data_IF_299727767694
#
_entry.id   IF_299727767694
#
_cell.length_a   1.000
_cell.length_b   1.000
_cell.length_c   1.000
_cell.angle_alpha   90.00
_cell.angle_beta   90.00
_cell.angle_gamma   90.00
#
_symmetry.space_group_name_H-M   'P 1'
#
loop_
_entity.id
_entity.type
_entity.pdbx_description
1 polymer ?
#
# COMPACT_ATOMS: atom_id res chain seq x y z
N UNK A 1 -12.73 -26.25 -15.02
CA UNK A 1 -11.08 -27.51 -15.12
C UNK A 1 -10.80 -26.07 -15.89
N UNK A 2 -9.62 -25.84 -15.29
CA UNK A 2 -8.75 -24.17 -15.81
C UNK A 2 -7.27 -25.30 -15.68
N UNK A 3 -7.36 -25.31 -17.61
CA UNK A 3 -6.17 -25.53 -18.07
C UNK A 3 -5.23 -24.26 -17.87
N UNK A 4 -3.47 -24.25 -17.32
CA UNK A 4 -3.09 -23.36 -17.93
C UNK A 4 -2.69 -23.34 -19.15
N UNK A 5 -2.31 -22.24 -19.84
CA UNK A 5 -1.79 -22.03 -20.73
C UNK A 5 -0.21 -22.29 -21.23
N UNK A 6 -0.11 -24.01 -20.96
CA UNK A 6 1.22 -23.91 -21.85
C UNK A 6 1.69 -23.99 -23.51
N UNK A 7 1.87 -23.05 -23.18
CA UNK A 7 2.49 -22.52 -24.58
C UNK A 7 3.18 -21.26 -24.84
N UNK A 8 4.15 -20.67 -23.85
CA UNK A 8 4.55 -19.01 -24.28
C UNK A 8 6.35 -19.65 -24.80
N UNK A 9 6.97 -19.35 -25.98
CA UNK A 9 8.09 -19.29 -26.63
C UNK A 9 9.21 -19.39 -25.42
N UNK A 10 9.86 -20.34 -25.10
CA UNK A 10 10.72 -21.11 -24.28
C UNK A 10 12.00 -20.22 -24.21
N UNK A 11 12.00 -18.84 -25.41
CA UNK A 11 12.99 -18.41 -25.98
C UNK A 11 13.35 -17.06 -25.10
N UNK A 12 12.45 -16.63 -24.94
CA UNK A 12 12.47 -14.95 -24.17
C UNK A 12 13.54 -15.07 -23.12
N UNK A 13 15.17 -14.56 -22.42
CA UNK A 13 15.44 -14.58 -20.90
C UNK A 13 14.77 -13.40 -20.74
N UNK A 14 13.80 -12.44 -21.21
CA UNK A 14 13.07 -11.68 -20.25
C UNK A 14 12.01 -11.81 -19.49
N UNK A 15 11.90 -13.13 -19.51
CA UNK A 15 10.56 -13.83 -19.12
C UNK A 15 11.53 -14.65 -17.79
N UNK A 16 10.89 -15.16 -16.82
CA UNK A 16 11.76 -16.20 -16.29
C UNK A 16 11.68 -17.90 -17.11
N UNK A 17 12.63 -18.20 -16.48
CA UNK A 17 12.67 -19.44 -16.81
C UNK A 17 13.65 -20.23 -16.52
N UNK A 18 13.44 -21.74 -15.92
CA UNK A 18 14.15 -22.92 -15.49
C UNK A 18 15.36 -23.44 -15.71
N UNK A 19 16.09 -24.14 -15.19
CA UNK A 19 17.12 -25.03 -15.58
C UNK A 19 17.07 -25.51 -16.86
N UNK A 20 15.83 -26.60 -16.64
CA UNK A 20 15.45 -27.20 -17.67
C UNK A 20 15.18 -26.52 -19.19
N UNK A 21 14.60 -25.64 -19.12
CA UNK A 21 14.10 -24.26 -20.38
C UNK A 21 15.47 -23.82 -20.73
N UNK A 22 16.63 -23.29 -19.76
CA UNK A 22 17.67 -22.72 -20.19
C UNK A 22 18.64 -23.72 -20.80
N UNK A 23 18.58 -25.14 -20.49
CA UNK A 23 19.31 -26.43 -20.94
C UNK A 23 18.73 -26.84 -22.92
N UNK A 24 17.31 -26.56 -22.90
CA UNK A 24 16.87 -26.63 -24.20
C UNK A 24 16.82 -25.88 -25.06
N UNK A 25 17.44 -24.11 -24.56
CA UNK A 25 17.95 -23.02 -25.47
C UNK A 25 19.32 -23.08 -25.57
N UNK A 26 20.08 -24.50 -25.23
CA UNK A 26 21.96 -24.17 -25.53
C UNK A 26 22.58 -23.65 -24.12
N UNK A 27 22.32 -23.27 -23.27
CA UNK A 27 22.40 -22.39 -21.97
C UNK A 27 22.99 -23.29 -20.65
N UNK A 28 24.59 -23.23 -20.70
CA UNK A 28 24.96 -24.03 -19.57
C UNK A 28 24.97 -23.83 -18.56
N UNK A 29 25.14 -24.70 -17.05
CA UNK A 29 24.77 -24.19 -15.84
C UNK A 29 26.02 -22.98 -15.52
N UNK A 30 27.31 -22.73 -16.43
CA UNK A 30 28.27 -21.92 -15.91
C UNK A 30 27.55 -20.47 -16.35
N UNK A 31 27.11 -20.46 -17.74
CA UNK A 31 26.32 -19.30 -18.10
C UNK A 31 25.09 -19.08 -17.34
N UNK A 32 24.59 -19.40 -16.31
CA UNK A 32 23.31 -19.23 -15.87
C UNK A 32 24.18 -18.87 -14.47
N UNK A 33 25.36 -19.13 -13.93
CA UNK A 33 26.21 -18.55 -12.99
C UNK A 33 26.92 -17.09 -12.81
N UNK A 34 26.87 -17.14 -14.74
CA UNK A 34 27.73 -15.58 -15.01
C UNK A 34 26.36 -14.32 -14.31
N UNK A 35 27.42 -13.30 -14.82
CA UNK A 35 26.88 -11.75 -14.74
C UNK A 35 25.54 -11.57 -16.03
N UNK A 36 25.41 -12.58 -16.57
CA UNK A 36 24.37 -12.74 -17.85
C UNK A 36 22.46 -12.65 -17.27
N UNK A 37 22.80 -13.03 -16.60
CA UNK A 37 21.46 -13.46 -15.63
C UNK A 37 21.34 -13.55 -13.90
N UNK A 38 20.25 -12.87 -14.04
CA UNK A 38 19.97 -13.18 -12.43
C UNK A 38 19.38 -14.30 -11.96
N UNK A 39 19.70 -15.18 -10.31
CA UNK A 39 18.84 -16.31 -9.93
C UNK A 39 17.81 -15.62 -8.88
N UNK A 40 16.42 -15.76 -9.55
CA UNK A 40 15.17 -15.03 -8.67
C UNK A 40 15.28 -16.19 -7.66
N UNK A 41 15.10 -17.29 -7.49
CA UNK A 41 14.95 -18.29 -6.64
C UNK A 41 15.68 -19.58 -7.05
N UNK A 42 15.50 -20.76 -6.57
CA UNK A 42 16.33 -22.03 -6.54
C UNK A 42 16.54 -22.70 -7.57
N UNK A 43 15.45 -22.44 -8.67
CA UNK A 43 14.90 -22.86 -9.89
C UNK A 43 14.54 -22.16 -10.74
N UNK A 44 14.84 -20.60 -10.97
CA UNK A 44 14.16 -19.37 -11.83
C UNK A 44 15.44 -18.08 -11.93
N UNK A 45 15.75 -18.07 -13.25
CA UNK A 45 16.28 -17.01 -13.89
C UNK A 45 16.03 -16.51 -14.65
N UNK A 46 16.55 -15.55 -14.81
CA UNK A 46 16.06 -14.00 -16.04
C UNK A 46 17.07 -13.25 -16.07
N UNK A 47 17.45 -12.72 -17.96
CA UNK A 47 18.31 -11.91 -17.84
C UNK A 47 18.77 -10.97 -17.14
N UNK A 48 20.25 -10.74 -17.07
CA UNK A 48 20.07 -9.23 -16.01
C UNK A 48 20.01 -7.33 -16.31
N UNK A 49 19.87 -7.69 -17.63
CA UNK A 49 18.75 -6.54 -18.19
C UNK A 49 17.13 -6.03 -17.58
N UNK A 50 16.87 -7.08 -17.38
CA UNK A 50 15.62 -7.17 -16.71
C UNK A 50 15.50 -6.74 -14.79
N UNK A 51 15.23 -5.40 -14.18
CA UNK A 51 14.68 -5.32 -13.48
C UNK A 51 14.00 -6.34 -12.36
N UNK A 52 14.08 -7.10 -11.44
CA UNK A 52 13.43 -7.87 -10.21
C UNK A 52 12.32 -7.09 -9.56
N UNK A 53 11.33 -7.32 -10.14
CA UNK A 53 9.69 -6.69 -10.17
C UNK A 53 9.44 -7.27 -8.89
N UNK A 54 8.18 -6.98 -7.89
CA UNK A 54 6.80 -8.17 -7.32
C UNK A 54 6.55 -8.80 -8.67
N UNK A 55 5.82 -8.15 -9.87
CA UNK A 55 5.36 -8.93 -10.90
C UNK A 55 6.32 -10.01 -11.33
N UNK A 56 7.53 -9.65 -11.66
CA UNK A 56 8.39 -10.62 -12.30
C UNK A 56 8.76 -11.79 -11.17
N UNK A 57 8.59 -11.63 -9.90
CA UNK A 57 9.15 -12.31 -8.64
C UNK A 57 7.95 -13.31 -9.14
N UNK A 58 6.74 -12.77 -9.07
CA UNK A 58 5.27 -13.54 -8.99
C UNK A 58 5.09 -14.31 -10.11
N UNK A 59 5.82 -14.13 -11.36
CA UNK A 59 5.57 -14.76 -12.76
C UNK A 59 6.77 -15.97 -12.42
N UNK A 60 8.14 -15.84 -11.79
CA UNK A 60 9.23 -16.70 -11.30
C UNK A 60 8.36 -17.89 -10.61
N UNK A 61 7.73 -17.47 -9.42
CA UNK A 61 7.57 -18.32 -8.18
C UNK A 61 6.08 -19.27 -8.49
N UNK A 62 5.04 -18.67 -9.25
CA UNK A 62 4.10 -19.63 -10.03
C UNK A 62 4.28 -20.52 -10.91
N UNK A 63 6.10 -21.02 -11.70
CA UNK A 63 5.76 -21.49 -12.18
C UNK A 63 6.53 -22.96 -11.72
N UNK A 64 7.15 -22.97 -9.93
CA UNK A 64 7.94 -23.37 -8.96
C UNK A 64 7.08 -24.11 -8.23
N UNK A 65 5.80 -23.88 -8.77
CA UNK A 65 5.13 -24.29 -7.14
C UNK A 65 3.88 -25.45 -7.79
N UNK A 66 2.88 -25.86 -6.81
CA UNK A 66 2.10 -26.82 -7.25
C UNK A 66 0.45 -26.12 -8.05
N UNK A 67 0.54 -27.03 -9.00
CA UNK A 67 -0.78 -26.19 -9.71
C UNK A 67 -2.15 -26.01 -8.68
N UNK A 68 -2.59 -25.05 -9.01
CA UNK A 68 -3.75 -24.34 -7.87
C UNK A 68 -3.43 -23.36 -6.66
N UNK A 69 -1.60 -23.17 -7.26
CA UNK A 69 -1.37 -22.18 -6.12
C UNK A 69 -1.32 -21.06 -7.25
N UNK A 70 -1.70 -19.46 -6.09
CA UNK A 70 -1.79 -18.39 -6.55
C UNK A 70 -1.06 -17.49 -5.73
N UNK A 71 -0.73 -15.92 -6.63
CA UNK A 71 -0.14 -15.14 -5.46
C UNK A 71 -1.34 -14.86 -4.11
N UNK A 72 -0.42 -13.90 -3.21
CA UNK A 72 -1.65 -13.96 -2.25
C UNK A 72 -0.97 -12.59 -0.88
N UNK A 73 -1.53 -11.83 -0.30
CA UNK A 73 -0.76 -11.59 0.93
C UNK A 73 -0.05 -10.41 0.24
N UNK A 74 1.00 -9.74 0.99
CA UNK A 74 1.63 -8.86 0.13
C UNK A 74 2.27 -8.28 -0.88
N UNK A 75 2.38 -9.85 -1.56
CA UNK A 75 2.64 -9.82 -3.03
C UNK A 75 1.28 -9.24 -3.82
N UNK A 76 0.48 -9.99 -3.12
CA UNK A 76 -0.76 -9.63 -4.20
C UNK A 76 -1.24 -8.24 -3.54
N UNK A 77 -1.31 -7.88 -2.57
CA UNK A 77 -0.98 -6.19 -2.56
C UNK A 77 -1.14 -5.40 -3.12
N UNK A 78 0.73 -5.24 -3.75
CA UNK A 78 1.75 -4.99 -4.34
C UNK A 78 1.16 -5.06 -6.14
N UNK A 79 1.13 -5.93 -6.53
CA UNK A 79 0.52 -5.92 -7.80
C UNK A 79 -1.00 -5.49 -7.70
N UNK A 80 -1.49 -5.46 -6.42
CA UNK A 80 -3.12 -4.58 -6.38
C UNK A 80 -2.81 -2.86 -6.58
N UNK A 81 -1.80 -2.89 -6.49
CA UNK A 81 -1.08 -1.32 -6.73
C UNK A 81 -1.28 -0.37 -5.23
N UNK A 82 -1.21 -1.84 -4.10
CA UNK A 82 -0.83 -0.97 -2.87
C UNK A 82 0.67 -1.17 -2.06
N UNK A 83 1.07 -0.37 -1.31
CA UNK A 83 2.01 -0.66 -0.50
C UNK A 83 2.50 -1.30 1.05
N UNK A 84 2.05 -2.56 1.01
CA UNK A 84 2.28 -3.02 2.64
C UNK A 84 3.97 -2.88 2.75
N UNK A 85 4.11 -3.33 3.90
CA UNK A 85 5.50 -2.86 4.69
C UNK A 85 6.28 -4.12 3.79
N UNK A 86 7.42 -3.88 3.78
CA UNK A 86 8.22 -4.64 3.14
C UNK A 86 8.86 -5.85 3.89
N UNK A 87 9.03 -7.12 3.39
CA UNK A 87 8.82 -8.18 4.20
C UNK A 87 9.79 -8.91 3.72
N UNK A 88 10.73 -8.93 2.66
CA UNK A 88 11.70 -9.38 1.47
C UNK A 88 10.94 -10.46 0.85
N UNK A 89 9.75 -11.33 0.80
CA UNK A 89 9.31 -12.45 1.00
C UNK A 89 8.48 -12.20 -0.87
N UNK A 90 8.29 -13.29 -1.70
CA UNK A 90 6.99 -13.21 -2.04
C UNK A 90 6.02 -14.49 -1.73
N UNK A 91 4.66 -13.97 -1.30
CA UNK A 91 3.72 -14.76 -0.76
C UNK A 91 2.74 -15.08 -1.38
N UNK A 92 2.74 -16.74 -1.41
CA UNK A 92 1.81 -17.57 -2.11
C UNK A 92 0.80 -18.22 -1.21
N UNK A 93 -0.54 -18.75 -1.82
CA UNK A 93 -1.08 -19.80 -1.35
C UNK A 93 -0.89 -21.10 -1.79
N UNK A 94 -0.50 -22.18 -1.14
CA UNK A 94 -0.57 -23.58 -1.70
C UNK A 94 -2.45 -24.22 -1.38
N UNK A 95 -2.56 -24.88 -2.48
CA UNK A 95 -4.19 -25.83 -2.61
C UNK A 95 -3.79 -26.64 -1.61
N UNK A 96 -3.13 -27.03 -0.68
CA UNK A 96 -2.96 -27.95 0.62
C UNK A 96 -1.54 -27.63 1.30
N UNK A 97 -1.92 -28.28 3.08
CA UNK A 97 -0.91 -27.75 3.58
C UNK A 97 0.71 -28.62 2.81
N UNK A 98 0.14 -29.89 2.36
CA UNK A 98 1.53 -30.78 2.58
C UNK A 98 2.37 -30.80 1.38
N UNK A 99 2.26 -29.35 0.15
CA UNK A 99 3.15 -28.63 -0.61
C UNK A 99 3.93 -27.66 0.12
N UNK A 100 4.16 -27.42 1.33
CA UNK A 100 4.56 -26.14 2.24
C UNK A 100 6.31 -26.52 2.29
N UNK A 101 6.86 -26.06 1.75
CA UNK A 101 8.32 -25.99 1.67
C UNK A 101 8.69 -25.03 2.06
N UNK A 102 9.53 -24.48 3.09
CA UNK A 102 10.84 -23.61 3.53
C UNK A 102 11.40 -23.63 2.14
N UNK A 103 11.32 -22.15 1.07
CA UNK A 103 12.28 -21.62 0.47
C UNK A 103 12.78 -20.35 0.78
N UNK A 104 14.16 -19.65 0.54
CA UNK A 104 14.19 -18.95 0.71
C UNK A 104 13.69 -17.54 -0.53
N UNK A 105 13.41 -16.40 0.22
CA UNK A 105 12.66 -15.66 -0.95
C UNK A 105 10.77 -16.07 -0.95
N UNK A 106 10.63 -17.24 -0.28
CA UNK A 106 8.90 -17.44 -0.39
C UNK A 106 8.70 -17.96 0.57
N UNK A 107 7.39 -17.08 0.82
CA UNK A 107 6.62 -17.63 2.12
C UNK A 107 5.39 -17.92 1.73
N UNK A 108 4.98 -19.39 1.98
CA UNK A 108 4.22 -20.12 1.61
C UNK A 108 2.96 -20.42 2.74
N UNK A 109 1.45 -19.41 2.12
CA UNK A 109 0.34 -19.86 2.79
C UNK A 109 -0.67 -21.24 2.86
N UNK A 110 -1.43 -20.98 2.95
CA UNK A 110 -2.90 -22.28 3.32
C UNK A 110 -3.93 -21.99 3.88
N UNK A 111 -4.93 -21.81 3.39
CA UNK A 111 -6.55 -21.86 3.51
C UNK A 111 -7.44 -23.38 3.69
N UNK A 112 -7.64 -23.53 4.91
CA UNK A 112 -8.58 -24.42 5.22
C UNK A 112 -9.91 -24.33 3.99
N UNK A 113 -9.91 -23.23 3.83
CA UNK A 113 -11.21 -23.13 2.75
C UNK A 113 -10.54 -22.43 1.46
N UNK A 114 -10.15 -22.50 0.43
CA UNK A 114 -9.21 -21.99 -0.33
C UNK A 114 -10.54 -21.11 -0.87
N UNK A 115 -9.81 -19.90 -0.86
CA UNK A 115 -10.49 -18.55 -1.76
C UNK A 115 -10.35 -18.60 -3.45
N UNK A 116 -11.29 -18.58 -4.22
CA UNK A 116 -11.13 -18.49 -5.71
C UNK A 116 -10.65 -17.80 -5.87
N UNK A 117 -9.28 -17.78 -7.05
CA UNK A 117 -8.08 -16.83 -7.01
C UNK A 117 -8.99 -15.92 -8.29
N UNK A 118 -8.83 -15.23 -8.71
CA UNK A 118 -8.92 -14.17 -10.00
C UNK A 118 -7.57 -14.31 -10.67
N UNK A 119 -7.39 -13.85 -11.84
CA UNK A 119 -6.64 -13.48 -12.88
C UNK A 119 -5.90 -12.02 -12.98
N UNK A 120 -4.68 -11.96 -12.96
CA UNK A 120 -4.06 -10.63 -13.15
C UNK A 120 -2.82 -10.71 -13.58
N UNK A 121 -2.56 -9.89 -14.32
CA UNK A 121 -1.20 -10.02 -15.78
C UNK A 121 -1.17 -11.14 -15.93
N UNK A 122 -2.38 -12.65 -16.77
CA UNK A 122 -1.88 -13.63 -16.68
C UNK A 122 -1.65 -14.79 -15.62
N UNK A 123 -1.90 -14.16 -14.11
CA UNK A 123 -1.01 -14.62 -12.77
C UNK A 123 -2.24 -15.37 -12.27
N UNK A 124 -2.52 -16.30 -11.47
CA UNK A 124 -3.97 -16.65 -10.27
C UNK A 124 -3.17 -15.31 -8.87
N UNK A 125 -4.19 -15.04 -8.46
CA UNK A 125 -3.96 -14.16 -7.28
C UNK A 125 -5.40 -13.84 -6.76
N UNK A 126 -5.01 -14.09 -5.45
CA UNK A 126 -6.32 -13.54 -4.73
C UNK A 126 -7.02 -12.23 -5.18
N UNK A 127 -7.86 -11.81 -4.67
CA UNK A 127 -8.95 -10.76 -5.00
C UNK A 127 -8.41 -9.80 -4.00
N UNK A 128 -8.69 -8.54 -4.15
CA UNK A 128 -8.53 -7.50 -3.12
C UNK A 128 -8.99 -7.60 -2.06
N UNK A 129 -9.92 -7.79 -1.94
CA UNK A 129 -10.96 -7.94 -0.68
C UNK A 129 -10.23 -9.44 -0.06
N UNK A 130 -10.08 -10.60 -0.40
CA UNK A 130 -9.25 -11.59 -0.07
C UNK A 130 -7.70 -11.21 0.37
N UNK A 131 -7.21 -10.50 -0.32
CA UNK A 131 -5.62 -9.73 0.09
C UNK A 131 -5.82 -9.08 1.54
N UNK A 132 -6.83 -8.11 1.38
CA UNK A 132 -6.92 -7.43 2.43
C UNK A 132 -7.32 -8.36 3.68
N UNK A 133 -8.23 -9.43 3.41
CA UNK A 133 -8.04 -10.08 4.82
C UNK A 133 -7.10 -11.57 5.04
N UNK A 134 -6.28 -11.59 4.57
CA UNK A 134 -4.99 -12.67 4.58
C UNK A 134 -4.29 -11.33 5.19
N UNK A 135 -3.70 -10.80 4.72
CA UNK A 135 -2.97 -9.59 5.26
C UNK A 135 -3.36 -9.16 7.15
N UNK A 136 -4.64 -9.10 7.35
CA UNK A 136 -5.15 -9.28 8.73
C UNK A 136 -4.78 -10.45 9.29
N UNK A 137 -5.49 -11.59 8.91
CA UNK A 137 -4.93 -12.97 9.14
C UNK A 137 -3.61 -13.20 9.48
N UNK A 138 -2.88 -13.01 9.06
CA UNK A 138 -1.18 -12.49 9.45
C UNK A 138 -0.67 -11.92 10.25
N UNK A 139 -1.31 -11.24 10.80
CA UNK A 139 -1.33 -9.72 12.02
C UNK A 139 -0.88 -8.44 11.51
N UNK A 140 -0.78 -7.92 10.29
CA UNK A 140 -0.93 -6.61 9.65
C UNK A 140 -1.37 -5.64 10.80
N UNK A 141 -0.74 -4.78 10.69
CA UNK A 141 -1.28 -3.71 12.26
C UNK A 141 -2.33 -2.81 11.78
N UNK A 142 -3.23 -2.29 12.43
CA UNK A 142 -4.21 -1.52 11.72
C UNK A 142 -3.85 -0.37 10.62
N UNK A 143 -3.23 0.62 10.96
CA UNK A 143 -2.77 1.60 10.27
C UNK A 143 -2.11 1.19 8.78
N UNK A 144 -1.27 0.01 8.59
CA UNK A 144 -0.82 -0.74 7.78
C UNK A 144 -1.63 -1.33 6.94
N UNK A 145 -2.60 -1.99 7.21
CA UNK A 145 -3.58 -2.47 6.75
C UNK A 145 -4.51 -2.10 5.58
N UNK A 146 -4.70 -0.57 6.66
CA UNK A 146 -5.51 0.75 6.15
C UNK A 146 -4.66 1.63 5.00
N UNK A 147 -3.48 1.41 5.29
CA UNK A 147 -3.11 2.14 3.96
C UNK A 147 -3.06 0.77 2.70
N UNK A 148 -2.80 -0.56 2.83
CA UNK A 148 -3.26 -1.36 1.87
C UNK A 148 -4.60 -1.38 1.64
N UNK A 149 -5.40 -0.89 2.34
CA UNK A 149 -6.91 -0.76 1.64
C UNK A 149 -7.23 0.53 1.10
N UNK A 150 -6.76 1.79 1.46
CA UNK A 150 -6.49 2.74 0.57
C UNK A 150 -5.76 3.00 -0.51
N UNK A 151 -4.50 2.23 -0.93
CA UNK A 151 -4.19 1.70 -2.20
C UNK A 151 -4.62 0.99 -2.93
N UNK A 152 -5.45 -0.01 -2.54
CA UNK A 152 -6.24 -0.90 -3.52
C UNK A 152 -7.09 -0.18 -3.86
N UNK A 153 -8.51 0.61 -3.56
CA UNK A 153 -9.24 1.60 -3.68
C UNK A 153 -8.52 2.75 -4.56
N UNK A 154 -7.32 3.53 -4.36
CA UNK A 154 -6.60 4.00 -5.07
C UNK A 154 -6.58 3.35 -6.78
N UNK A 155 -6.35 1.92 -6.81
CA UNK A 155 -5.90 1.69 -7.99
C UNK A 155 -7.31 0.98 -8.86
N UNK A 156 -8.36 1.46 -8.14
CA UNK A 156 -9.66 1.07 -8.69
C UNK A 156 -9.57 -0.58 -8.48
N UNK A 157 -9.11 -1.20 -8.08
CA UNK A 157 -9.56 -2.44 -7.95
C UNK A 157 -11.02 -2.85 -6.68
N UNK A 158 -10.83 -2.39 -5.52
CA UNK A 158 -12.35 -2.35 -4.25
C UNK A 158 -12.53 -1.25 -4.38
N UNK A 159 -13.71 -1.23 -3.22
CA UNK A 159 -14.03 0.16 -2.71
C UNK A 159 -14.34 0.38 -0.76
N UNK A 160 -14.39 1.00 -0.44
CA UNK A 160 -14.57 0.58 0.83
C UNK A 160 -15.89 0.13 1.67
N UNK A 161 -16.51 0.15 0.31
CA UNK A 161 -18.31 -0.95 1.22
C UNK A 161 -17.60 -2.17 0.74
N UNK A 162 -17.19 -2.55 -0.53
CA UNK A 162 -16.66 -4.03 -0.45
C UNK A 162 -15.79 -4.81 0.79
N UNK A 163 -15.07 -3.80 1.02
CA UNK A 163 -14.25 -4.45 2.27
C UNK A 163 -14.70 -4.50 3.27
N UNK A 164 -15.36 -3.72 3.57
CA UNK A 164 -16.91 -3.57 4.85
C UNK A 164 -17.61 -4.80 5.06
N UNK A 165 -18.01 -5.19 3.54
CA UNK A 165 -19.11 -6.51 3.70
C UNK A 165 -18.45 -7.78 3.53
N UNK A 166 -16.69 -8.08 3.06
CA UNK A 166 -15.91 -8.70 3.19
C UNK A 166 -15.88 -9.41 4.69
N UNK A 167 -14.86 -7.82 5.38
CA UNK A 167 -14.87 -8.09 6.08
C UNK A 167 -15.83 -8.73 7.66
N UNK A 168 -17.00 -8.13 7.10
CA UNK A 168 -18.40 -8.79 7.91
C UNK A 168 -18.60 -9.78 8.01
N UNK A 169 -18.47 -10.41 6.61
CA UNK A 169 -18.45 -11.88 6.21
C UNK A 169 -17.04 -12.65 7.26
N UNK A 170 -16.08 -12.61 7.17
CA UNK A 170 -14.75 -12.59 7.63
C UNK A 170 -14.93 -13.06 8.99
N UNK A 171 -15.03 -14.39 9.56
CA UNK A 171 -14.91 -14.82 10.66
C UNK A 171 -13.28 -15.40 11.01
N UNK A 172 -12.32 -15.14 10.21
CA UNK A 172 -10.89 -15.81 10.16
C UNK A 172 -10.19 -14.95 11.38
N UNK A 173 -9.07 -15.84 11.45
CA UNK A 173 -7.91 -14.93 12.12
C UNK A 173 -7.77 -13.08 11.40
N UNK A 174 -7.47 -12.37 12.69
CA UNK A 174 -7.72 -10.77 12.13
C UNK A 174 -8.94 -10.60 11.90
N UNK A 175 -10.37 -10.84 12.04
CA UNK A 175 -11.41 -10.03 12.15
C UNK A 175 -11.67 -9.17 12.60
N UNK A 176 -11.25 -9.07 13.61
CA UNK A 176 -11.65 -7.05 14.64
C UNK A 176 -11.00 -6.16 13.75
N UNK A 177 -9.41 -6.84 13.39
CA UNK A 177 -8.31 -5.50 12.85
C UNK A 177 -9.28 -5.43 11.17
N UNK A 178 -9.68 -6.63 10.47
CA UNK A 178 -9.92 -5.96 9.10
C UNK A 178 -11.20 -5.52 9.55
N UNK A 179 -12.37 -5.70 10.46
CA UNK A 179 -13.46 -4.85 10.51
C UNK A 179 -13.25 -3.15 10.46
N UNK A 180 -12.50 -2.98 11.79
CA UNK A 180 -12.09 -1.62 11.58
C UNK A 180 -10.84 -1.05 10.78
N UNK A 181 -10.18 -1.82 10.31
CA UNK A 181 -9.30 -0.94 8.87
C UNK A 181 -10.36 -0.64 7.93
N UNK A 182 -11.57 -1.69 7.19
CA UNK A 182 -12.54 -1.54 6.71
C UNK A 182 -13.17 -0.39 6.81
N UNK A 183 -13.77 0.38 7.93
CA UNK A 183 -14.24 1.38 8.28
C UNK A 183 -13.45 2.53 8.41
N UNK A 184 -12.46 2.27 7.97
CA UNK A 184 -11.50 3.21 8.70
C UNK A 184 -10.46 3.88 6.63
N UNK A 185 -11.17 2.69 5.78
CA UNK A 185 -10.66 2.72 4.53
C UNK A 185 -11.18 4.22 3.65
N UNK A 186 -10.44 5.00 2.98
CA UNK A 186 -11.48 6.04 2.09
C UNK A 186 -10.69 5.98 1.06
N UNK A 187 -11.85 6.30 0.09
CA UNK A 187 -11.25 6.74 -1.34
C UNK A 187 -10.56 7.94 -1.29
N UNK A 188 -10.06 8.44 -2.80
CA UNK A 188 -9.87 9.66 -2.69
C UNK A 188 -8.10 9.90 -2.33
N UNK A 189 -7.35 9.18 -1.47
CA UNK A 189 -6.39 9.19 -1.00
C UNK A 189 -5.38 8.85 -2.00
N UNK A 190 -3.94 9.71 -2.13
CA UNK A 190 -3.52 9.08 -3.02
C UNK A 190 -1.81 8.70 -2.62
N UNK A 191 -1.54 9.04 -0.92
CA UNK A 191 -0.51 8.46 -0.46
C UNK A 191 -0.27 7.35 0.18
N UNK A 192 0.20 6.47 0.63
CA UNK A 192 0.64 5.91 2.56
C UNK A 192 0.72 6.85 3.06
N UNK A 193 1.52 8.11 2.92
CA UNK A 193 1.63 9.23 4.01
C UNK A 193 0.33 9.85 4.70
N UNK A 194 -0.25 10.17 3.54
CA UNK A 194 -1.77 11.08 3.78
C UNK A 194 -2.60 9.88 4.78
N UNK A 195 -2.57 8.55 4.25
CA UNK A 195 -3.46 7.26 4.68
C UNK A 195 -2.75 8.04 6.83
N UNK A 196 -1.59 7.63 6.63
CA UNK A 196 -1.13 7.42 8.04
C UNK A 196 -1.20 8.52 8.46
N UNK A 197 -1.03 9.67 8.24
CA UNK A 197 -0.99 11.29 8.80
C UNK A 197 -3.09 11.69 8.84
N UNK A 198 -3.59 11.29 8.44
CA UNK A 198 -5.38 10.82 8.20
C UNK A 198 -5.39 10.35 9.86
N UNK A 199 -4.69 8.94 9.77
CA UNK A 199 -5.41 7.93 11.03
C UNK A 199 -4.29 8.74 12.28
N UNK A 200 -3.38 9.38 12.12
CA UNK A 200 -2.58 9.43 13.15
C UNK A 200 -3.42 11.08 13.98
N UNK A 201 -4.57 11.65 12.99
CA UNK A 201 -4.96 12.61 13.72
C UNK A 201 -6.35 11.72 14.19
N UNK A 202 -7.49 11.01 13.40
CA UNK A 202 -8.38 10.40 13.52
C UNK A 202 -7.94 9.52 15.29
N UNK A 203 -7.21 8.62 15.00
CA UNK A 203 -6.98 7.41 16.18
C UNK A 203 -5.99 8.31 17.79
N UNK A 204 -6.04 10.03 17.02
CA UNK A 204 -5.63 10.38 18.47
C UNK A 204 -7.19 11.16 19.08
N UNK A 205 -8.05 11.28 18.21
CA UNK A 205 -9.52 11.25 18.43
C UNK A 205 -9.93 13.08 18.25
N UNK A 206 -9.14 13.82 17.18
CA UNK A 206 -9.46 14.90 16.42
C UNK A 206 -10.33 14.41 15.26
N UNK A 207 -11.19 15.35 14.80
CA UNK A 207 -12.30 15.26 14.26
C UNK A 207 -11.76 15.14 12.39
N UNK A 208 -12.32 13.61 11.92
CA UNK A 208 -12.02 13.62 10.43
C UNK A 208 -11.50 14.88 9.50
N UNK A 209 -10.24 14.76 8.85
CA UNK A 209 -10.74 15.47 7.96
C UNK A 209 -11.12 15.39 6.27
N UNK A 210 -11.45 15.91 5.61
CA UNK A 210 -11.64 15.47 4.60
C UNK A 210 -10.73 15.51 3.03
N UNK A 211 -10.16 13.93 2.85
CA UNK A 211 -9.63 13.68 1.56
C UNK A 211 -9.10 14.50 0.83
N UNK A 212 -8.12 14.69 0.20
CA UNK A 212 -7.76 15.45 -0.88
C UNK A 212 -9.04 16.06 -1.80
N UNK A 213 -9.21 17.02 -0.67
CA UNK A 213 -10.31 18.51 -1.13
C UNK A 213 -9.77 19.05 -2.02
N UNK A 214 -10.67 19.86 -3.08
CA UNK A 214 -10.18 21.00 -3.65
C UNK A 214 -10.46 21.83 -3.30
N UNK A 215 -9.93 22.92 -3.21
CA UNK A 215 -10.06 24.63 -2.99
C UNK A 215 -10.50 25.15 -4.23
N UNK A 216 -10.89 26.08 -4.47
CA UNK A 216 -11.46 27.33 -5.37
C UNK A 216 -11.44 28.40 -4.76
N UNK A 217 -10.69 29.33 -5.89
CA UNK A 217 -11.57 31.02 -5.76
C UNK A 217 -13.09 30.98 -5.94
N UNK A 218 -13.65 32.36 -5.64
CA UNK A 218 -14.88 32.52 -5.76
C UNK A 218 -14.98 32.53 -7.01
N UNK A 219 -14.09 33.08 -7.96
CA UNK A 219 -13.92 33.45 -9.56
C UNK A 219 -13.48 32.17 -10.45
N UNK A 220 -13.24 31.41 -9.67
CA UNK A 220 -13.24 29.92 -10.59
C UNK A 220 -11.14 30.03 -11.02
N UNK A 221 -10.96 31.08 -10.69
CA UNK A 221 -9.11 31.71 -11.22
C UNK A 221 -8.28 30.33 -11.02
N UNK A 222 -8.23 30.15 -9.62
CA UNK A 222 -7.67 29.21 -8.88
C UNK A 222 -8.43 27.80 -8.37
N UNK A 223 -7.43 26.78 -8.52
CA UNK A 223 -7.93 25.72 -8.27
C UNK A 223 -6.64 24.76 -7.90
N UNK A 224 -6.80 24.08 -6.55
CA UNK A 224 -5.72 22.99 -6.02
C UNK A 224 -5.99 21.57 -5.27
N UNK A 225 -6.01 20.98 -4.99
CA UNK A 225 -6.19 19.91 -4.25
C UNK A 225 -5.35 19.63 -2.99
N UNK A 226 -6.24 19.49 -1.96
CA UNK A 226 -4.89 19.33 -0.53
C UNK A 226 -5.81 18.12 0.11
N UNK A 227 -4.25 17.22 0.63
CA UNK A 227 -4.55 16.10 1.39
C UNK A 227 -5.53 15.94 2.27
N UNK A 228 -5.42 16.93 3.16
CA UNK A 228 -6.38 16.84 4.35
C UNK A 228 -7.15 17.97 4.52
N UNK A 229 -8.33 18.27 4.56
CA UNK A 229 -9.15 19.84 4.81
C UNK A 229 -10.04 19.45 5.48
N UNK A 230 -10.48 20.71 6.80
CA UNK A 230 -10.92 20.93 7.31
C UNK A 230 -11.51 22.03 7.01
N UNK A 231 -12.82 21.89 6.29
CA UNK A 231 -13.50 22.95 5.24
C UNK A 231 -14.13 24.21 6.28
N UNK A 232 -15.10 23.20 6.99
CA UNK A 232 -15.61 24.60 8.04
C UNK A 232 -15.02 25.09 9.33
N UNK A 233 -13.72 25.46 9.08
CA UNK A 233 -12.71 25.85 9.87
C UNK A 233 -11.75 26.42 8.62
N UNK A 234 -11.45 26.34 7.25
CA UNK A 234 -10.25 26.16 6.72
C UNK A 234 -9.25 25.76 7.29
N UNK A 235 -9.02 25.18 7.28
CA UNK A 235 -7.71 24.52 7.91
C UNK A 235 -6.99 23.41 6.70
N UNK A 236 -6.31 23.65 6.34
CA UNK A 236 -5.31 22.60 5.67
C UNK A 236 -4.49 21.73 6.36
N UNK A 237 -4.14 20.53 6.09
CA UNK A 237 -3.03 19.85 6.77
C UNK A 237 -2.50 19.20 5.38
N UNK A 238 -0.91 19.20 5.37
CA UNK A 238 -0.63 18.57 4.49
C UNK A 238 0.62 18.12 4.42
N UNK A 239 0.83 16.68 3.86
CA UNK A 239 1.94 15.78 4.03
C UNK A 239 3.37 16.28 3.04
N UNK A 240 4.27 17.03 3.25
CA UNK A 240 5.41 16.89 2.75
C UNK A 240 6.61 16.44 2.78
N UNK A 241 6.60 15.11 1.77
CA UNK A 241 7.26 13.84 1.47
C UNK A 241 8.86 14.49 0.96
N UNK A 242 9.14 16.17 0.84
CA UNK A 242 10.40 15.93 0.13
C UNK A 242 11.42 16.63 1.76
N UNK A 243 12.84 15.33 1.38
CA UNK A 243 13.71 15.76 2.37
C UNK A 243 14.48 16.63 1.77
N UNK A 244 14.91 17.36 0.21
CA UNK A 244 15.67 18.00 -0.17
C UNK A 244 14.74 19.10 -0.76
N UNK A 245 14.85 20.36 -0.80
CA UNK A 245 14.41 21.50 -1.51
C UNK A 245 15.74 22.10 -1.99
N UNK A 246 15.63 21.57 -3.03
CA UNK A 246 16.55 22.28 -4.25
C UNK A 246 16.42 22.82 -5.38
N UNK A 247 15.32 23.24 -5.62
CA UNK A 247 15.07 23.54 -6.49
C UNK A 247 14.52 24.97 -6.11
N UNK A 248 14.83 26.31 -6.93
CA UNK A 248 14.36 27.36 -6.49
C UNK A 248 13.46 27.83 -7.61
N UNK A 249 13.15 26.89 -8.39
CA UNK A 249 11.60 27.48 -9.20
C UNK A 249 10.43 26.78 -7.99
N UNK A 250 10.70 25.76 -7.51
CA UNK A 250 9.35 25.16 -6.41
C UNK A 250 9.40 25.82 -5.60
N UNK A 251 10.47 26.61 -4.69
CA UNK A 251 10.35 27.63 -3.76
C UNK A 251 9.23 28.71 -4.07
N UNK A 252 9.43 29.29 -4.55
CA UNK A 252 8.65 30.50 -5.44
C UNK A 252 7.28 29.79 -5.61
N UNK A 253 7.08 28.92 -6.23
CA UNK A 253 5.60 28.25 -6.68
C UNK A 253 4.78 28.32 -4.83
N UNK A 254 5.90 27.74 -3.99
CA UNK A 254 5.35 27.80 -2.51
C UNK A 254 5.19 29.06 -1.90
N UNK A 255 5.62 29.75 -2.28
CA UNK A 255 5.72 31.25 -1.53
C UNK A 255 4.06 32.30 -2.46
N UNK A 256 3.80 31.37 -3.51
CA UNK A 256 3.05 31.84 -4.06
C UNK A 256 1.51 31.30 -3.82
N UNK A 257 1.83 30.07 -3.26
CA UNK A 257 0.73 29.28 -2.91
C UNK A 257 0.04 29.68 -1.48
N UNK A 258 1.59 30.14 -0.37
CA UNK A 258 1.15 30.65 0.86
C UNK A 258 -0.14 31.88 0.87
N UNK A 259 0.60 32.35 -0.02
CA UNK A 259 0.25 34.11 -0.32
C UNK A 259 -1.25 33.91 -0.52
N UNK A 260 -1.70 33.23 -1.55
CA UNK A 260 -2.72 32.91 -2.21
C UNK A 260 -3.97 32.02 -0.92
N UNK A 261 -3.13 31.64 -0.22
CA UNK A 261 -3.88 30.96 1.24
C UNK A 261 -4.33 31.61 1.90
N UNK A 262 -3.19 32.51 2.25
CA UNK A 262 -3.55 33.54 3.08
C UNK A 262 -4.58 34.75 2.67
N UNK A 263 -4.64 35.29 1.34
CA UNK A 263 -5.45 35.47 1.11
C UNK A 263 -7.11 35.41 0.90
N UNK A 264 -7.58 34.10 0.99
CA UNK A 264 -8.76 33.13 0.79
C UNK A 264 -8.38 32.61 2.25
N UNK A 265 -7.82 33.45 3.50
CA UNK A 265 -7.79 33.17 4.53
C UNK A 265 -7.92 31.77 5.55
N UNK A 266 -7.02 30.84 4.40
CA UNK A 266 -6.84 29.17 4.99
C UNK A 266 -5.22 29.15 5.66
N UNK A 267 -6.01 28.46 6.89
CA UNK A 267 -4.61 27.94 7.29
C UNK A 267 -4.18 26.86 6.67
N UNK A 268 -2.78 27.23 6.86
CA UNK A 268 -1.98 25.67 6.33
C UNK A 268 -0.88 25.38 7.78
N UNK A 269 -1.16 24.06 7.80
CA UNK A 269 -0.42 23.25 8.70
C UNK A 269 0.49 21.82 7.86
N UNK A 270 2.10 22.17 7.17
CA UNK A 270 2.85 21.30 7.04
C UNK A 270 2.98 20.76 7.70
N UNK A 271 3.09 19.03 7.79
CA UNK A 271 3.54 17.75 7.95
C UNK A 271 4.77 16.59 7.00
N UNK A 272 5.94 16.66 8.12
CA UNK A 272 6.79 15.94 7.24
C UNK A 272 6.83 14.42 7.77
N UNK A 273 7.56 13.71 7.47
CA UNK A 273 7.62 12.20 7.65
C UNK A 273 8.52 12.03 9.22
N UNK A 274 9.42 13.21 9.84
CA UNK A 274 9.68 13.33 10.91
C UNK A 274 8.26 13.42 11.94
N UNK A 275 7.56 14.09 11.26
CA UNK A 275 6.82 14.77 12.14
C UNK A 275 5.39 14.07 12.62
N UNK A 276 5.35 12.47 11.24
CA UNK A 276 4.42 11.05 11.82
C UNK A 276 5.61 10.03 12.46
N UNK A 277 6.56 10.04 12.23
CA UNK A 277 7.21 9.02 12.97
C UNK A 277 8.28 9.35 14.06
N UNK A 278 8.87 10.39 14.14
CA UNK A 278 9.40 10.93 15.15
C UNK A 278 9.06 11.60 16.25
N UNK A 279 8.48 12.43 15.57
CA UNK A 279 7.51 13.84 16.60
C UNK A 279 5.61 13.69 16.10
N UNK A 280 5.24 12.25 16.55
CA UNK A 280 3.99 12.90 16.29
C UNK A 280 3.18 12.91 17.60
N UNK A 281 3.59 13.47 18.87
CA UNK A 281 2.88 14.19 19.43
C UNK A 281 2.76 15.64 19.53
N UNK A 282 4.15 16.03 18.40
CA UNK A 282 4.00 17.65 18.35
C UNK A 282 3.09 18.14 17.13
N UNK A 283 3.00 17.31 16.24
CA UNK A 283 2.18 17.05 15.26
C UNK A 283 0.75 17.11 15.66
N UNK A 284 0.44 16.36 16.73
CA UNK A 284 -1.14 16.16 17.15
C UNK A 284 -1.33 17.90 17.67
N UNK A 285 -0.29 18.34 18.47
CA UNK A 285 -0.88 19.77 18.79
C UNK A 285 -0.57 20.89 17.90
N UNK A 286 0.18 21.03 16.94
CA UNK A 286 0.14 21.70 15.93
C UNK A 286 -1.10 21.67 15.58
N UNK A 287 -1.79 20.24 15.05
CA UNK A 287 -3.17 20.72 14.38
C UNK A 287 -3.99 20.36 15.29
N UNK A 288 -3.97 20.19 16.60
CA UNK A 288 -5.48 20.51 17.53
C UNK A 288 -5.52 21.98 17.96
N UNK A 289 -3.95 22.95 18.13
CA UNK A 289 -4.10 24.11 18.46
C UNK A 289 -4.65 24.94 17.26
N UNK A 290 -4.37 24.84 16.01
CA UNK A 290 -4.45 25.09 14.26
C UNK A 290 -5.86 24.96 14.50
N UNK A 291 -6.64 23.71 14.90
CA UNK A 291 -8.36 23.48 14.93
C UNK A 291 -8.91 24.69 15.90
N UNK A 292 -8.62 25.41 17.30
CA UNK A 292 -8.95 26.10 17.97
C UNK A 292 -8.83 27.36 17.38
N UNK A 293 -7.25 27.50 17.18
CA UNK A 293 -7.29 28.91 16.49
C UNK A 293 -8.56 29.50 15.07
N UNK A 294 -8.64 28.34 14.66
CA UNK A 294 -9.37 28.53 13.48
C UNK A 294 -11.43 28.29 14.30
N UNK A 295 -10.99 28.62 15.17
CA UNK A 295 -12.70 28.29 15.78
C UNK A 295 -13.32 27.24 15.60
N UNK A 296 -12.84 25.83 15.55
CA UNK A 296 -13.39 24.38 15.82
C UNK A 296 -13.56 24.68 17.43
N UNK A 297 -14.86 23.82 16.99
CA UNK A 297 -15.89 23.64 18.41
C UNK A 297 -15.53 22.35 18.61
N UNK A 298 -15.34 21.99 20.37
CA UNK A 298 -15.66 20.93 20.63
C UNK A 298 -14.29 19.74 20.60
N UNK A 299 -12.90 20.49 20.22
CA UNK A 299 -11.93 20.06 20.17
C UNK A 299 -11.51 19.52 21.13
N UNK A 300 -11.37 18.23 21.97
CA UNK A 300 -10.76 17.91 23.66
C UNK A 300 -9.53 18.33 23.94
N UNK A 301 -9.22 18.80 24.94
CA UNK A 301 -7.89 19.45 25.10
C UNK A 301 -6.76 18.14 25.41
N UNK A 302 -7.12 16.46 25.84
CA UNK A 302 -6.41 15.85 25.25
C UNK A 302 -6.90 14.96 24.48
N UNK A 303 -5.69 14.34 23.94
CA UNK A 303 -5.71 12.86 23.20
C UNK A 303 -5.90 11.48 23.01
N UNK A 304 -6.78 10.93 22.57
CA UNK A 304 -6.89 9.51 22.74
C UNK A 304 -5.87 8.84 23.31
N UNK A 305 -5.57 7.94 23.74
CA UNK A 305 -4.10 7.18 23.80
C UNK A 305 -4.06 6.27 22.75
N UNK A 306 -4.59 5.63 21.87
CA UNK A 306 -4.76 4.80 20.78
C UNK A 306 -3.49 5.11 19.64
N UNK A 307 -3.23 6.38 19.24
CA UNK A 307 -2.47 6.32 18.05
C UNK A 307 -1.19 5.96 18.64
N UNK A 308 -0.92 6.01 19.90
CA UNK A 308 0.58 5.78 20.37
C UNK A 308 0.83 3.86 20.17
N UNK A 309 -0.28 3.50 20.23
CA UNK A 309 0.33 2.13 19.68
C UNK A 309 0.60 2.05 18.16
N UNK A 310 0.33 2.71 17.50
CA UNK A 310 0.66 2.79 16.07
C UNK A 310 1.88 3.77 15.61
N UNK A 311 2.22 5.00 16.74
CA UNK A 311 2.78 5.83 15.98
C UNK A 311 3.73 6.42 17.46
N UNK A 312 4.64 4.96 17.99
CA UNK A 312 5.08 5.55 19.04
C UNK A 312 6.24 6.43 19.34
N UNK A 313 6.24 7.51 18.29
CA UNK A 313 7.74 8.45 18.55
C UNK A 313 9.01 7.55 18.23
N UNK A 314 10.39 8.56 18.56
CA UNK A 314 11.50 8.27 19.07
C UNK A 314 11.99 9.06 19.69
#
# INVERSE_FOLDING_TARGET
MFVPARNRDASDPREPFSRAEARAAGLTAEMLLSKRFHKIFWDAYVSSDVPITSLLRAKAVIRLVPTGSYISHSTAAELWGAAPPPDGATHITLPSACGRQVRQGVRSHYHSQPAQPTLRNGLPISTPEQTFLDLAGIGLGLVDLVVVADGMIRAGHTSPERLVEAAAQWGGKGCRVAGRAALLARDGVDSPQETRLRLLLVLAGLPEPRVNSIIRRRDGSWRRRYDLVYEHVRLIVEYDGRQHAEDTRQWFTDIFRREELDQMHWRLVIVTSEGIYREPLRTLERVRDALVECGALGIRRTFKPEWRLHFPGR
#
